data_IF_924265409798
#
_entry.id   IF_924265409798
#
_cell.length_a   1.000
_cell.length_b   1.000
_cell.length_c   1.000
_cell.angle_alpha   90.00
_cell.angle_beta   90.00
_cell.angle_gamma   90.00
#
_symmetry.space_group_name_H-M   'P 1'
#
loop_
_entity.id
_entity.type
_entity.pdbx_description
1 polymer ?
#
# COMPACT_ATOMS: atom_id res chain seq x y z
N UNK A 1 0.41 8.92 0.25
CA UNK A 1 -0.26 9.58 1.60
C UNK A 1 -1.09 8.57 2.27
N UNK A 2 -2.32 7.86 1.90
CA UNK A 2 -2.51 6.71 2.36
C UNK A 2 -2.12 5.88 3.17
N UNK A 3 -0.98 5.61 2.36
CA UNK A 3 -0.74 4.21 3.64
C UNK A 3 -0.19 4.84 4.89
N UNK A 4 0.47 6.31 4.74
CA UNK A 4 0.45 7.33 5.75
C UNK A 4 -0.54 7.50 7.08
N UNK A 5 -1.09 7.66 6.37
CA UNK A 5 -2.67 8.23 6.64
C UNK A 5 -3.10 6.46 7.55
N UNK A 6 -2.82 5.60 6.69
CA UNK A 6 -3.60 4.69 7.63
C UNK A 6 -2.81 3.86 8.64
N UNK A 7 -1.35 4.36 8.70
CA UNK A 7 -1.05 3.87 9.80
C UNK A 7 -0.61 4.70 11.12
N UNK A 8 -1.07 5.87 10.95
CA UNK A 8 -1.08 7.02 11.94
C UNK A 8 -2.69 6.39 12.52
N UNK A 9 -3.74 6.06 11.60
CA UNK A 9 -4.80 6.07 12.17
C UNK A 9 -4.91 4.22 12.57
N UNK A 10 -4.01 3.95 12.49
CA UNK A 10 -4.01 2.31 13.51
C UNK A 10 -3.21 2.47 14.62
N UNK A 11 -2.46 4.12 15.49
CA UNK A 11 -2.35 3.88 16.60
C UNK A 11 -2.95 5.32 17.15
N UNK A 12 -3.65 5.22 17.52
CA UNK A 12 -4.83 6.49 17.76
C UNK A 12 -4.10 6.92 19.58
N UNK A 13 -3.51 6.55 19.90
CA UNK A 13 -1.91 6.51 21.40
C UNK A 13 -0.79 7.19 21.11
N UNK A 14 -0.46 7.00 19.53
CA UNK A 14 0.72 7.19 19.50
C UNK A 14 1.53 5.78 18.96
N UNK A 15 2.65 5.81 18.31
CA UNK A 15 3.53 4.71 18.10
C UNK A 15 4.80 5.04 17.11
N UNK A 16 5.58 3.92 16.83
CA UNK A 16 6.39 4.28 15.46
C UNK A 16 6.32 3.61 14.30
N UNK A 17 5.99 5.00 13.48
CA UNK A 17 6.37 4.67 11.85
C UNK A 17 7.66 4.93 11.37
N UNK A 18 8.25 3.34 10.73
CA UNK A 18 9.14 3.49 9.90
C UNK A 18 9.10 3.16 8.72
N UNK A 19 10.05 3.89 8.02
CA UNK A 19 9.97 3.99 6.15
C UNK A 19 11.49 3.76 6.17
N UNK A 20 11.68 2.83 5.29
CA UNK A 20 13.05 2.10 4.67
C UNK A 20 12.70 1.89 3.31
N UNK A 21 13.79 2.32 2.30
CA UNK A 21 13.85 2.34 1.33
C UNK A 21 15.23 1.42 0.80
N UNK A 22 15.68 0.99 0.01
CA UNK A 22 16.31 0.14 -1.10
C UNK A 22 16.10 -0.32 -2.55
N UNK A 23 17.63 -0.17 -2.77
CA UNK A 23 16.88 -0.51 -4.53
C UNK A 23 17.12 -2.19 -4.43
N UNK A 24 16.82 -2.94 -5.21
CA UNK A 24 17.05 -4.61 -5.33
C UNK A 24 16.92 -4.83 -6.74
N UNK A 25 18.22 -5.32 -7.10
CA UNK A 25 18.23 -5.67 -8.70
C UNK A 25 17.65 -4.23 -9.42
N UNK A 26 16.38 -4.37 -10.27
CA UNK A 26 15.94 -3.57 -11.24
C UNK A 26 14.70 -2.69 -10.33
N UNK A 27 14.19 -3.15 -9.11
CA UNK A 27 13.29 -2.45 -8.55
C UNK A 27 13.33 -1.65 -7.37
N UNK A 28 13.08 -0.59 -6.71
CA UNK A 28 13.20 -0.35 -5.93
C UNK A 28 11.76 -0.43 -4.83
N UNK A 29 12.33 -1.00 -3.65
CA UNK A 29 11.63 -1.34 -2.61
C UNK A 29 11.36 -0.31 -1.40
N UNK A 30 10.02 -0.36 -1.10
CA UNK A 30 9.48 0.60 0.23
C UNK A 30 8.74 0.02 1.01
N UNK A 31 9.57 0.01 2.23
CA UNK A 31 8.43 -0.30 3.42
C UNK A 31 8.11 0.63 4.25
N UNK A 32 6.97 0.89 4.95
CA UNK A 32 6.16 1.55 5.73
C UNK A 32 5.40 0.42 6.83
N UNK A 33 6.39 0.59 7.72
CA UNK A 33 6.21 -0.20 9.37
C UNK A 33 5.17 0.43 10.03
N UNK A 34 4.23 0.26 10.95
CA UNK A 34 3.34 0.74 11.73
C UNK A 34 3.61 -0.36 12.88
N UNK A 35 3.41 0.30 14.52
CA UNK A 35 3.36 -0.72 15.12
C UNK A 35 1.88 -0.05 15.97
N UNK A 36 0.96 -0.60 14.88
CA UNK A 36 -0.69 -0.19 15.35
C UNK A 36 -1.41 -1.32 15.81
N UNK A 37 -2.56 -1.47 15.72
CA UNK A 37 -3.21 -2.53 16.25
C UNK A 37 -3.30 -3.59 15.10
N UNK A 38 -2.51 -3.90 13.93
CA UNK A 38 -2.64 -4.81 13.47
C UNK A 38 -4.29 -5.09 12.51
N UNK A 39 -4.11 -6.16 11.76
CA UNK A 39 -5.13 -7.04 11.22
C UNK A 39 -5.42 -8.20 11.53
N UNK A 40 -6.52 -9.27 11.26
CA UNK A 40 -6.42 -10.44 10.94
C UNK A 40 -6.91 -10.98 10.21
N UNK A 41 -6.34 -12.06 9.48
CA UNK A 41 -5.77 -12.41 8.75
C UNK A 41 -7.74 -12.18 7.16
N UNK A 42 -8.77 -12.10 8.33
CA UNK A 42 -9.80 -11.70 7.45
C UNK A 42 -10.17 -10.41 7.15
N UNK A 43 -9.65 -9.33 8.13
CA UNK A 43 -9.45 -7.54 7.46
C UNK A 43 -8.18 -7.94 6.43
N UNK A 44 -7.25 -8.40 6.68
CA UNK A 44 -5.78 -8.52 5.50
C UNK A 44 -6.67 -8.91 4.09
N UNK A 45 -7.10 -10.14 4.17
CA UNK A 45 -8.00 -10.23 2.74
C UNK A 45 -8.82 -9.14 1.76
N UNK A 46 -9.32 -8.45 2.94
CA UNK A 46 -10.33 -7.54 1.84
C UNK A 46 -9.83 -6.14 2.04
N UNK A 47 -8.27 -5.96 2.44
CA UNK A 47 -8.16 -4.44 2.65
C UNK A 47 -8.44 -3.14 1.63
N UNK A 48 -7.89 -4.61 0.28
CA UNK A 48 -8.31 -3.81 -1.34
C UNK A 48 -9.27 -3.71 -1.77
N UNK A 49 -10.20 -4.31 -1.07
CA UNK A 49 -11.82 -4.30 -1.53
C UNK A 49 -12.06 -2.59 -1.56
N UNK A 50 -12.58 -1.88 -2.61
CA UNK A 50 -12.91 -0.74 -2.52
C UNK A 50 -14.32 -0.80 -1.48
N UNK A 51 -14.10 0.52 -0.92
CA UNK A 51 -15.30 0.85 0.49
C UNK A 51 -15.14 -0.32 1.38
N UNK A 52 -14.15 -1.08 1.75
CA UNK A 52 -14.11 -1.86 2.87
C UNK A 52 -13.49 -0.86 4.03
N UNK A 53 -13.67 -1.29 5.30
CA UNK A 53 -13.75 -0.20 6.28
C UNK A 53 -13.55 -1.00 7.79
N UNK A 54 -12.40 -1.04 8.39
CA UNK A 54 -13.17 -1.32 9.93
C UNK A 54 -13.59 -0.56 10.78
N UNK A 55 -13.14 0.99 10.11
CA UNK A 55 -13.66 1.91 11.21
C UNK A 55 -14.94 2.52 11.15
N UNK A 56 -15.17 3.13 11.85
CA UNK A 56 -16.78 3.77 12.38
C UNK A 56 -17.13 4.67 11.12
N UNK A 57 -18.81 4.66 11.00
CA UNK A 57 -19.08 5.25 10.17
C UNK A 57 -19.13 6.56 10.08
N UNK A 58 -18.09 6.86 8.62
CA UNK A 58 -18.03 8.20 8.84
C UNK A 58 -16.46 8.95 9.21
N UNK A 59 -15.79 8.07 9.35
CA UNK A 59 -14.27 7.88 9.75
C UNK A 59 -12.96 7.64 8.72
N UNK A 60 -13.94 6.64 8.05
CA UNK A 60 -12.78 6.48 6.49
C UNK A 60 -13.97 5.99 4.95
N UNK A 61 -13.67 6.16 4.64
CA UNK A 61 -13.99 5.96 2.92
C UNK A 61 -13.77 4.77 2.43
N UNK A 62 -12.56 4.14 3.14
CA UNK A 62 -12.23 2.63 2.83
C UNK A 62 -11.89 2.77 0.96
N UNK A 63 -11.61 3.52 0.75
CA UNK A 63 -10.58 3.78 -0.80
C UNK A 63 -9.66 4.17 -0.44
N UNK A 64 -8.65 4.41 0.69
CA UNK A 64 -7.48 4.69 0.37
C UNK A 64 -6.38 3.46 0.06
N UNK A 65 -6.77 2.56 0.29
CA UNK A 65 -5.68 1.20 0.21
C UNK A 65 -6.28 0.77 -1.39
N UNK A 66 -7.18 0.35 -1.42
CA UNK A 66 -7.36 0.17 -3.11
C UNK A 66 -7.08 1.52 -4.48
N UNK A 67 -7.19 2.10 -4.18
CA UNK A 67 -6.44 3.50 -4.76
C UNK A 67 -5.16 3.55 -5.02
N UNK A 68 -4.47 3.38 -3.72
CA UNK A 68 -2.71 2.99 -3.86
C UNK A 68 -2.43 1.41 -4.50
N UNK A 69 -3.07 0.67 -4.28
CA UNK A 69 -3.32 -0.37 -5.06
C UNK A 69 -2.92 -0.26 -6.59
N UNK A 70 -4.44 -0.22 -6.94
CA UNK A 70 -4.16 0.16 -8.44
C UNK A 70 -3.31 1.44 -9.00
N UNK A 71 -2.79 2.18 -8.25
CA UNK A 71 -1.50 3.28 -8.74
C UNK A 71 -0.39 2.24 -8.84
N UNK A 72 -0.06 1.41 -8.05
CA UNK A 72 1.30 0.65 -7.81
C UNK A 72 0.96 -0.70 -8.85
N UNK A 73 0.29 -0.67 -9.54
CA UNK A 73 -0.43 -2.02 -10.50
C UNK A 73 -0.16 -0.88 -11.51
N UNK A 74 -0.77 0.46 -11.86
CA UNK A 74 -0.59 0.95 -13.09
C UNK A 74 0.95 1.57 -13.45
N UNK A 75 1.79 1.32 -12.53
CA UNK A 75 3.49 1.88 -12.05
C UNK A 75 3.79 0.13 -12.46
N UNK A 76 3.59 -1.02 -13.05
CA UNK A 76 4.33 -2.27 -12.96
C UNK A 76 4.72 -2.78 -11.72
N UNK A 77 4.00 -1.98 -10.88
CA UNK A 77 4.56 -2.63 -9.01
C UNK A 77 3.69 -3.34 -8.44
N UNK A 78 4.42 -3.83 -7.31
CA UNK A 78 3.33 -4.99 -7.01
C UNK A 78 3.21 -4.53 -5.42
N UNK A 79 2.27 -4.38 -4.37
CA UNK A 79 2.08 -4.47 -2.61
C UNK A 79 2.10 -5.54 -2.24
N UNK A 80 2.36 -5.60 -0.96
CA UNK A 80 2.16 -6.91 -0.03
C UNK A 80 1.63 -6.23 1.46
N UNK A 81 1.43 -6.52 1.91
CA UNK A 81 1.33 -6.57 3.38
C UNK A 81 1.06 -7.60 4.21
N UNK A 82 1.95 -7.57 5.31
CA UNK A 82 2.37 -8.37 6.32
C UNK A 82 1.75 -7.39 7.77
N UNK A 83 0.83 -8.28 8.45
CA UNK A 83 -0.02 -7.37 10.11
C UNK A 83 -0.32 -8.90 10.63
N UNK A 84 -0.82 -8.78 11.56
CA UNK A 84 -0.84 -9.39 13.03
C UNK A 84 -1.20 -8.43 14.00
N UNK A 85 -2.56 -9.11 15.31
CA UNK A 85 -3.48 -8.70 15.81
C UNK A 85 -2.62 -8.09 16.92
N UNK A 86 -2.46 -6.62 17.57
CA UNK A 86 -1.37 -6.44 18.59
C UNK A 86 0.00 -6.05 17.78
N UNK A 87 0.64 -6.37 16.65
CA UNK A 87 1.79 -6.44 16.49
C UNK A 87 2.26 -5.18 15.33
N UNK A 88 1.11 -4.46 14.70
CA UNK A 88 1.43 -3.52 13.61
C UNK A 88 0.92 -4.48 12.36
N UNK A 89 1.45 -3.09 11.05
CA UNK A 89 1.23 -3.23 9.86
C UNK A 89 2.80 -3.08 9.44
N UNK A 90 2.77 -3.73 8.38
CA UNK A 90 4.55 -3.22 7.34
C UNK A 90 3.56 -3.87 6.02
N UNK A 91 3.77 -2.17 5.56
CA UNK A 91 3.12 -2.66 3.50
C UNK A 91 4.58 -2.46 2.80
N UNK A 92 4.59 -3.34 2.06
CA UNK A 92 5.71 -3.28 0.86
C UNK A 92 5.43 -3.29 -0.29
N UNK A 93 6.29 -2.03 -1.25
CA UNK A 93 5.72 -1.29 -2.23
C UNK A 93 7.00 -1.92 -2.68
N UNK A 94 6.86 -2.48 -4.65
CA UNK A 94 7.84 -2.64 -5.35
C UNK A 94 7.88 -2.34 -6.55
N UNK A 95 8.60 -1.24 -7.16
CA UNK A 95 8.47 -0.60 -8.08
C UNK A 95 9.23 -0.99 -8.92
N UNK A 96 9.54 -1.01 -10.36
CA UNK A 96 10.86 -0.82 -11.19
C UNK A 96 11.05 0.33 -11.11
N UNK A 97 12.33 0.52 -11.16
CA UNK A 97 13.59 1.38 -11.63
C UNK A 97 12.99 2.20 -12.89
N UNK A 98 13.19 1.70 -13.22
CA UNK A 98 12.46 2.31 -15.13
C UNK A 98 11.53 1.55 -15.58
N UNK A 99 11.03 2.46 -15.71
CA UNK A 99 9.47 2.12 -16.55
C UNK A 99 9.62 1.25 -18.01
N UNK A 100 8.78 0.12 -17.85
CA UNK A 100 9.03 -0.90 -18.76
C UNK A 100 9.15 -0.72 -20.14
N UNK A 101 9.74 -1.26 -20.87
CA UNK A 101 9.53 -0.53 -22.33
C UNK A 101 8.54 -1.07 -22.80
N UNK A 102 7.94 -2.59 -22.59
CA UNK A 102 6.82 -2.85 -22.79
C UNK A 102 5.40 -2.00 -22.97
N UNK A 103 5.32 -1.12 -21.92
CA UNK A 103 4.41 -0.33 -21.60
C UNK A 103 4.57 0.65 -22.17
N UNK A 104 5.55 1.13 -22.59
CA UNK A 104 6.10 2.26 -23.09
C UNK A 104 5.98 2.04 -24.71
N UNK A 105 5.43 1.11 -25.69
CA UNK A 105 5.27 0.52 -26.49
C UNK A 105 3.38 0.78 -27.01
N UNK A 106 3.10 0.08 -26.15
CA UNK A 106 1.65 -0.03 -25.62
C UNK A 106 0.91 1.61 -25.78
N UNK A 107 1.23 2.73 -24.99
CA UNK A 107 0.82 4.34 -24.93
C UNK A 107 1.02 5.08 -26.47
N UNK A 108 2.23 4.41 -26.91
CA UNK A 108 2.87 4.98 -28.06
C UNK A 108 1.39 4.54 -29.53
N UNK A 109 0.64 3.49 -29.10
CA UNK A 109 -0.02 2.95 -30.36
C UNK A 109 -1.63 3.48 -30.00
N UNK A 110 -2.36 4.18 -29.02
CA UNK A 110 -3.25 4.49 -28.48
C UNK A 110 -3.45 6.06 -28.50
N UNK A 111 -2.30 6.58 -29.54
CA UNK A 111 -2.04 8.49 -29.60
C UNK A 111 -2.24 8.46 -31.05
N UNK A 112 -2.76 7.72 -32.00
CA UNK A 112 -2.38 7.68 -33.14
C UNK A 112 -3.79 7.41 -34.44
#
# INVERSE_FOLDING_TARGET
MNLLTNAIQAMPEGGLIQVLTRVKGEMVEIRIRDTGQGMTDEVKSRIFEPFYTTKEVGEGTGLGLSISHGIIEQHHGQIEVDSLPGHGTEVILRLPIHWPAEAQAHEATEVG
#
